data_IF_413184304355
#
_entry.id   IF_413184304355
#
_cell.length_a   1.000
_cell.length_b   1.000
_cell.length_c   1.000
_cell.angle_alpha   90.00
_cell.angle_beta   90.00
_cell.angle_gamma   90.00
#
_symmetry.space_group_name_H-M   'P 1'
#
loop_
_entity.id
_entity.type
_entity.pdbx_description
1 polymer ?
#
# COMPACT_ATOMS: atom_id res chain seq x y z
N UNK A 1 -7.82 19.44 -37.52
CA UNK A 1 -8.92 18.49 -36.23
C UNK A 1 -7.93 17.85 -35.90
N UNK A 2 -7.58 18.34 -34.57
CA UNK A 2 -6.78 17.67 -33.62
C UNK A 2 -7.55 16.51 -33.10
N UNK A 3 -6.70 15.25 -33.32
CA UNK A 3 -6.93 14.09 -32.71
C UNK A 3 -7.02 14.03 -31.46
N UNK A 4 -8.65 14.08 -30.95
CA UNK A 4 -8.69 13.38 -29.32
C UNK A 4 -7.97 12.35 -29.18
N UNK A 5 -6.94 12.52 -28.49
CA UNK A 5 -6.02 11.30 -28.00
C UNK A 5 -6.92 10.54 -26.97
N UNK A 6 -7.72 9.69 -27.45
CA UNK A 6 -8.39 8.73 -26.45
C UNK A 6 -7.44 8.24 -25.27
N UNK A 7 -7.21 9.14 -24.12
CA UNK A 7 -6.22 8.71 -23.19
C UNK A 7 -6.71 6.92 -22.70
N UNK A 8 -5.59 6.17 -23.10
CA UNK A 8 -5.60 4.73 -22.79
C UNK A 8 -5.76 4.41 -21.58
N UNK A 9 -5.88 3.82 -21.01
CA UNK A 9 -6.06 3.48 -19.43
C UNK A 9 -4.80 2.86 -18.99
N UNK A 10 -4.12 2.86 -17.95
CA UNK A 10 -2.96 2.52 -17.82
C UNK A 10 -2.74 0.77 -17.28
N UNK A 11 -2.42 0.33 -17.69
CA UNK A 11 -2.42 -1.38 -17.77
C UNK A 11 -1.42 -1.91 -16.77
N UNK A 12 -0.23 -1.45 -17.08
CA UNK A 12 0.82 -1.90 -16.72
C UNK A 12 1.98 -1.01 -16.31
N UNK A 13 2.36 -1.13 -15.43
CA UNK A 13 3.42 -0.59 -14.93
C UNK A 13 5.18 -1.18 -15.26
N UNK A 14 5.90 -0.76 -16.30
CA UNK A 14 7.16 -1.90 -16.39
C UNK A 14 8.61 -0.21 -15.31
N UNK A 15 8.78 -1.17 -14.81
CA UNK A 15 10.46 -0.92 -13.82
C UNK A 15 11.22 -0.77 -14.05
N UNK A 16 12.34 -0.19 -13.99
CA UNK A 16 13.96 -0.49 -14.73
C UNK A 16 14.73 -1.26 -13.13
N UNK A 17 15.27 -2.31 -13.67
CA UNK A 17 16.12 -2.83 -12.62
C UNK A 17 16.21 -2.17 -11.73
N UNK A 18 17.51 -0.73 -11.96
CA UNK A 18 18.06 0.28 -11.11
C UNK A 18 17.13 0.91 -10.51
N UNK A 19 15.68 0.83 -10.94
CA UNK A 19 15.15 1.47 -9.89
C UNK A 19 14.82 0.77 -8.59
N UNK A 20 14.13 -0.64 -8.83
CA UNK A 20 13.84 -1.65 -7.77
C UNK A 20 15.30 -2.27 -6.77
N UNK A 21 16.73 -1.84 -7.53
CA UNK A 21 17.23 -1.88 -6.43
C UNK A 21 17.94 -0.58 -5.41
N UNK A 22 17.88 0.68 -6.33
CA UNK A 22 17.59 1.42 -5.15
C UNK A 22 16.69 2.06 -4.05
N UNK A 23 15.03 1.00 -4.43
CA UNK A 23 14.11 0.83 -3.45
C UNK A 23 14.39 0.12 -2.70
N UNK A 24 14.73 -1.21 -2.64
CA UNK A 24 15.47 -2.15 -2.15
C UNK A 24 16.47 -1.60 -1.13
N UNK A 25 17.45 -1.13 -1.71
CA UNK A 25 18.57 -0.80 -0.79
C UNK A 25 18.17 0.40 -0.08
N UNK A 26 17.24 1.31 -0.22
CA UNK A 26 16.86 2.14 0.79
C UNK A 26 15.88 1.97 1.99
N UNK A 27 14.80 0.73 1.48
CA UNK A 27 13.85 0.37 2.40
C UNK A 27 14.91 -0.74 3.33
N UNK A 28 15.98 -1.42 3.09
CA UNK A 28 16.62 -2.21 3.75
C UNK A 28 17.60 -1.39 4.63
N UNK A 29 17.88 -0.33 4.48
CA UNK A 29 19.13 0.89 5.33
C UNK A 29 17.98 1.66 6.31
N UNK A 30 16.78 1.57 5.95
CA UNK A 30 15.91 2.41 6.93
C UNK A 30 14.71 1.99 8.08
N UNK A 31 15.10 0.26 7.59
CA UNK A 31 13.99 -0.65 8.25
C UNK A 31 14.62 -0.56 10.03
N UNK A 32 13.52 -0.43 10.92
CA UNK A 32 12.01 -0.82 10.78
C UNK A 32 11.70 0.46 10.32
N UNK A 33 12.34 1.51 10.01
CA UNK A 33 11.37 3.15 9.41
C UNK A 33 11.17 2.78 8.43
N UNK A 34 9.83 3.84 7.33
CA UNK A 34 9.31 3.52 6.91
C UNK A 34 10.45 4.23 5.79
N UNK A 35 10.53 3.85 4.46
CA UNK A 35 11.53 4.90 3.28
C UNK A 35 10.42 4.97 2.09
N UNK A 36 10.43 6.91 1.75
CA UNK A 36 9.74 7.24 1.02
C UNK A 36 10.51 7.83 0.02
N UNK A 37 10.51 7.84 -1.54
CA UNK A 37 10.65 8.90 -1.53
C UNK A 37 9.85 8.85 -3.70
N UNK A 38 10.29 9.46 -4.32
CA UNK A 38 9.88 9.91 -5.64
C UNK A 38 10.35 8.90 -6.75
N UNK A 39 9.45 8.61 -7.66
CA UNK A 39 9.37 8.07 -8.99
C UNK A 39 9.40 8.67 -10.42
N UNK A 40 10.36 8.65 -11.28
CA UNK A 40 10.18 8.93 -12.28
C UNK A 40 10.59 8.24 -13.01
N UNK A 41 9.44 8.57 -14.79
CA UNK A 41 9.82 8.19 -15.92
C UNK A 41 8.50 9.06 -17.19
N UNK A 42 8.32 8.11 -17.54
CA UNK A 42 7.21 8.59 -18.64
C UNK A 42 6.17 7.14 -19.07
N UNK A 43 5.18 7.73 -19.93
CA UNK A 43 4.12 6.81 -20.24
C UNK A 43 4.47 6.85 -21.50
N UNK A 44 4.14 5.44 -22.16
CA UNK A 44 4.69 5.00 -22.97
C UNK A 44 3.21 3.68 -23.88
N UNK A 45 1.89 4.45 -24.22
CA UNK A 45 1.13 3.90 -25.05
C UNK A 45 0.24 2.91 -23.66
N UNK A 46 -0.05 3.72 -22.49
CA UNK A 46 -0.44 2.83 -21.41
C UNK A 46 0.38 1.72 -20.63
N UNK A 47 1.58 1.84 -21.03
CA UNK A 47 2.29 1.18 -20.12
C UNK A 47 3.16 2.59 -18.86
N UNK A 48 3.51 2.36 -17.99
CA UNK A 48 3.85 3.72 -16.84
C UNK A 48 5.50 2.82 -17.26
N UNK A 49 6.78 3.82 -17.75
CA UNK A 49 7.70 3.12 -17.50
C UNK A 49 8.31 4.18 -16.68
N UNK A 50 8.77 3.46 -15.50
CA UNK A 50 9.41 3.68 -14.38
C UNK A 50 11.17 3.99 -14.41
N UNK A 51 11.74 4.78 -14.85
CA UNK A 51 13.12 4.77 -15.34
C UNK A 51 14.20 5.07 -14.40
N UNK A 52 13.52 6.19 -13.24
CA UNK A 52 14.87 6.48 -12.10
C UNK A 52 14.11 6.72 -10.84
N UNK A 53 14.76 6.89 -9.54
CA UNK A 53 14.06 7.31 -8.44
C UNK A 53 14.80 7.52 -7.55
N UNK A 54 14.54 8.61 -6.76
CA UNK A 54 15.50 9.53 -5.26
C UNK A 54 14.41 9.42 -4.17
N UNK A 55 15.43 9.22 -3.14
CA UNK A 55 14.68 9.14 -1.73
C UNK A 55 14.26 10.56 -0.89
N UNK A 56 13.23 10.64 -0.63
CA UNK A 56 12.89 12.12 0.65
C UNK A 56 14.09 11.56 1.57
N UNK A 57 14.15 13.47 2.01
CA UNK A 57 15.47 13.05 3.23
C UNK A 57 14.09 12.95 4.27
N UNK A 58 14.82 11.91 4.97
CA UNK A 58 13.84 11.22 6.43
C UNK A 58 14.49 12.35 7.11
N UNK A 59 13.15 12.66 8.52
CA UNK A 59 13.02 14.02 8.96
C UNK A 59 14.09 13.04 10.48
N UNK A 60 15.65 13.54 10.55
CA UNK A 60 16.14 12.82 12.01
C UNK A 60 15.71 12.94 12.80
N UNK A 61 15.43 11.87 13.33
CA UNK A 61 14.83 11.23 14.70
C UNK A 61 15.59 11.75 16.00
N UNK A 62 16.72 11.93 15.79
CA UNK A 62 17.94 12.23 16.54
C UNK A 62 17.81 13.39 17.05
N UNK A 63 17.28 14.53 16.46
CA UNK A 63 16.96 15.78 17.48
C UNK A 63 15.28 15.63 18.02
N UNK A 64 14.79 14.64 18.13
CA UNK A 64 13.82 14.84 18.94
C UNK A 64 14.15 13.92 20.42
N UNK A 65 13.53 14.39 20.66
CA UNK A 65 13.70 13.65 22.50
C UNK A 65 13.79 12.18 22.35
N UNK A 66 14.34 11.56 23.17
CA UNK A 66 14.54 10.00 23.44
C UNK A 66 13.43 9.26 24.25
N UNK A 67 12.16 9.84 23.95
CA UNK A 67 11.48 9.35 24.08
C UNK A 67 10.30 9.24 23.71
N UNK A 68 10.18 9.03 22.03
CA UNK A 68 9.07 9.01 21.02
C UNK A 68 9.43 7.22 20.97
N UNK A 69 8.46 6.86 20.81
CA UNK A 69 7.96 5.46 20.26
C UNK A 69 8.60 5.37 18.81
N UNK A 70 8.96 3.79 18.23
CA UNK A 70 9.36 3.59 16.95
C UNK A 70 8.14 3.77 16.04
N UNK A 71 6.73 4.07 16.37
CA UNK A 71 6.05 4.06 15.88
C UNK A 71 5.33 5.81 15.41
N UNK A 72 6.16 6.37 16.23
CA UNK A 72 6.00 7.63 15.98
C UNK A 72 7.05 8.49 14.63
N UNK A 73 8.03 8.09 14.61
CA UNK A 73 8.41 7.96 13.65
C UNK A 73 8.66 7.35 12.18
N UNK A 74 7.69 6.56 12.36
CA UNK A 74 7.49 5.55 11.15
C UNK A 74 6.18 6.62 10.50
N UNK A 75 5.11 7.18 11.59
CA UNK A 75 4.13 8.01 10.50
C UNK A 75 4.72 9.29 10.43
N UNK A 76 5.70 9.83 10.91
CA UNK A 76 6.34 11.05 10.62
C UNK A 76 6.80 10.85 8.92
N UNK A 77 7.43 9.92 8.63
CA UNK A 77 7.83 9.31 7.45
C UNK A 77 6.97 8.73 6.11
N UNK A 78 5.91 8.43 7.00
CA UNK A 78 4.69 8.37 5.84
C UNK A 78 4.37 9.19 5.35
N UNK A 79 4.33 10.59 6.59
CA UNK A 79 3.74 11.56 5.84
C UNK A 79 4.72 12.04 4.87
N UNK A 80 5.85 12.11 4.53
CA UNK A 80 6.84 12.77 3.71
C UNK A 80 6.39 12.80 2.54
N UNK A 81 6.28 12.48 1.48
CA UNK A 81 5.57 12.73 0.39
C UNK A 81 4.61 14.02 0.38
N UNK A 82 3.84 14.27 1.44
CA UNK A 82 2.96 15.32 0.76
C UNK A 82 3.51 16.74 2.14
N UNK A 83 4.74 16.70 2.60
CA UNK A 83 5.37 17.53 3.41
C UNK A 83 6.31 18.64 2.35
N UNK A 84 5.94 19.95 2.44
CA UNK A 84 6.08 20.99 1.94
C UNK A 84 7.54 20.66 1.67
N UNK A 85 8.64 20.97 2.68
CA UNK A 85 10.10 20.91 2.30
C UNK A 85 10.20 19.78 1.19
N UNK A 86 9.43 18.69 1.35
CA UNK A 86 9.81 17.31 0.63
C UNK A 86 8.93 17.84 -1.16
N UNK A 87 7.94 18.60 -1.07
CA UNK A 87 8.03 18.95 -2.50
C UNK A 87 8.81 19.73 -3.32
N UNK A 88 9.25 21.30 -2.45
CA UNK A 88 10.33 21.77 -2.63
C UNK A 88 11.23 20.74 -3.31
N UNK A 89 12.37 20.06 -2.01
CA UNK A 89 12.81 19.23 -2.52
C UNK A 89 13.20 18.33 -3.71
N UNK A 90 11.47 18.22 -4.34
CA UNK A 90 11.31 16.61 -5.28
C UNK A 90 11.65 17.62 -6.45
N UNK A 91 10.92 19.10 -6.71
CA UNK A 91 10.95 19.88 -7.84
C UNK A 91 12.75 19.98 -8.47
N UNK A 92 13.43 20.56 -7.41
CA UNK A 92 14.92 21.16 -7.36
C UNK A 92 15.42 19.45 -7.91
N UNK A 93 15.35 18.77 -7.33
CA UNK A 93 15.78 17.29 -7.45
C UNK A 93 15.33 16.65 -8.98
N UNK A 94 13.97 16.96 -9.30
CA UNK A 94 13.32 17.18 -11.11
C UNK A 94 14.06 17.88 -11.85
N UNK A 95 14.86 19.38 -11.60
CA UNK A 95 15.70 20.27 -11.75
C UNK A 95 16.85 19.24 -12.34
N UNK A 96 17.42 19.18 -11.19
CA UNK A 96 18.84 18.65 -11.44
C UNK A 96 18.90 17.10 -12.24
N UNK A 97 17.95 16.39 -12.47
CA UNK A 97 17.76 14.86 -12.90
C UNK A 97 17.77 15.42 -14.73
N UNK A 98 16.71 16.71 -14.78
CA UNK A 98 16.91 17.21 -16.09
C UNK A 98 18.00 17.85 -16.46
N UNK A 99 18.83 18.21 -15.80
CA UNK A 99 20.67 18.65 -16.11
C UNK A 99 20.92 17.65 -16.80
N UNK A 100 21.04 16.52 -16.45
CA UNK A 100 21.82 15.48 -16.78
C UNK A 100 20.79 14.67 -17.83
N UNK A 101 20.51 14.96 -18.05
CA UNK A 101 19.15 14.38 -19.00
C UNK A 101 18.30 13.05 -18.95
N UNK A 102 17.72 12.83 -17.83
CA UNK A 102 17.06 11.79 -17.14
C UNK A 102 16.05 12.34 -17.28
N UNK A 103 15.11 11.56 -18.04
CA UNK A 103 13.54 11.83 -18.33
C UNK A 103 12.94 11.72 -17.01
N UNK A 104 12.95 13.25 -16.57
CA UNK A 104 12.55 13.05 -14.98
C UNK A 104 10.95 14.07 -14.73
N UNK A 105 9.88 12.99 -15.54
CA UNK A 105 8.90 13.37 -15.24
C UNK A 105 7.92 12.85 -13.83
N UNK A 106 7.44 13.30 -12.99
CA UNK A 106 7.19 12.78 -11.51
C UNK A 106 6.23 12.11 -11.87
N UNK A 107 5.88 10.44 -12.24
CA UNK A 107 4.94 9.86 -12.17
C UNK A 107 4.31 8.98 -11.11
N UNK A 108 4.67 9.32 -9.70
CA UNK A 108 4.19 9.17 -8.37
C UNK A 108 5.36 9.02 -7.23
N UNK A 109 5.43 7.66 -6.54
CA UNK A 109 6.33 7.94 -5.42
C UNK A 109 6.24 6.38 -5.03
N UNK A 110 6.80 5.78 -4.26
CA UNK A 110 7.12 4.49 -3.41
C UNK A 110 7.44 4.89 -2.00
N UNK A 111 6.80 3.68 -1.27
CA UNK A 111 6.71 3.31 0.49
C UNK A 111 7.49 2.04 0.51
N UNK A 112 8.09 1.81 1.59
CA UNK A 112 8.73 0.19 1.88
C UNK A 112 7.52 0.32 2.86
N UNK A 113 7.12 -1.05 3.14
CA UNK A 113 6.41 -1.54 4.17
C UNK A 113 6.80 -2.88 4.92
N UNK A 114 6.83 -2.94 6.13
CA UNK A 114 7.36 -4.22 6.95
C UNK A 114 5.66 -5.19 7.01
N UNK A 115 6.17 -6.16 6.95
CA UNK A 115 5.32 -7.54 7.27
C UNK A 115 3.53 -6.97 6.48
N UNK A 116 3.70 -6.05 4.99
CA UNK A 116 2.05 -5.93 4.40
C UNK A 116 1.46 -4.49 5.37
N UNK A 117 2.24 -4.30 6.06
CA UNK A 117 1.44 -3.13 6.59
C UNK A 117 1.53 -1.71 5.71
N UNK A 118 0.68 -1.48 4.88
CA UNK A 118 0.96 -0.34 4.16
C UNK A 118 -0.69 0.55 4.30
N UNK A 119 -2.27 -0.38 3.96
CA UNK A 119 -3.22 0.58 3.56
C UNK A 119 -3.92 1.41 5.08
N UNK A 120 -3.37 1.72 4.87
CA UNK A 120 -3.42 3.27 5.82
C UNK A 120 -3.96 4.67 5.60
N UNK A 121 -4.50 6.02 6.36
CA UNK A 121 -4.94 7.12 6.04
C UNK A 121 -3.99 7.63 5.44
N UNK A 122 -2.92 7.61 5.73
CA UNK A 122 -1.26 8.45 5.56
C UNK A 122 -1.13 7.63 4.03
N UNK A 123 -1.39 6.51 3.48
CA UNK A 123 -1.24 5.87 2.12
C UNK A 123 -2.08 7.01 1.15
N UNK A 124 -3.23 6.57 1.64
CA UNK A 124 -4.70 6.98 1.09
C UNK A 124 -4.23 8.29 0.97
N UNK A 125 -3.92 9.62 1.68
CA UNK A 125 -3.53 10.78 1.33
C UNK A 125 -2.32 11.36 0.38
N UNK A 126 -1.46 10.61 0.80
CA UNK A 126 -0.17 10.59 -0.27
C UNK A 126 -0.54 10.22 -1.68
N UNK A 127 -1.29 9.45 -2.18
CA UNK A 127 -1.96 8.56 -2.98
C UNK A 127 -2.52 10.18 -3.78
N UNK A 128 -4.06 9.99 -2.67
CA UNK A 128 -4.60 11.09 -3.26
C UNK A 128 -3.95 12.90 -3.40
N UNK A 129 -2.92 12.80 -2.86
CA UNK A 129 -2.56 14.43 -3.35
C UNK A 129 -1.74 14.37 -4.59
N UNK A 130 -0.82 13.12 -5.22
CA UNK A 130 -0.38 13.12 -6.10
C UNK A 130 -1.35 12.62 -7.43
N UNK A 131 -2.05 12.08 -7.34
CA UNK A 131 -3.54 11.59 -8.38
C UNK A 131 -4.20 12.57 -8.59
N UNK A 132 -4.44 13.36 -7.92
CA UNK A 132 -5.49 14.46 -7.45
C UNK A 132 -4.66 15.25 -9.12
N UNK A 133 -3.35 15.87 -8.95
CA UNK A 133 -3.11 16.50 -10.40
C UNK A 133 -2.47 15.78 -11.54
N UNK A 134 -2.05 14.54 -11.25
CA UNK A 134 -1.90 13.69 -12.47
C UNK A 134 -2.47 12.27 -12.49
N UNK A 135 -3.72 11.86 -13.43
CA UNK A 135 -4.15 10.71 -13.11
C UNK A 135 -3.33 9.78 -13.05
N UNK A 136 -2.12 9.44 -14.20
CA UNK A 136 -0.95 8.52 -14.10
C UNK A 136 -0.51 8.19 -13.33
N UNK A 137 -0.62 8.55 -12.09
CA UNK A 137 0.10 8.47 -10.68
C UNK A 137 0.46 7.04 -10.40
N UNK A 138 1.10 6.37 -9.80
CA UNK A 138 1.65 5.38 -9.20
C UNK A 138 1.91 5.36 -7.77
N UNK A 139 1.80 4.29 -7.12
CA UNK A 139 2.53 3.71 -5.89
C UNK A 139 3.01 3.07 -6.01
N UNK A 140 4.38 2.94 -5.55
CA UNK A 140 5.31 1.03 -5.46
C UNK A 140 5.48 0.95 -4.07
N UNK A 141 5.12 -0.43 -3.80
CA UNK A 141 4.97 -0.65 -2.39
C UNK A 141 6.26 -1.78 -2.43
N UNK A 142 6.78 -1.70 -1.48
CA UNK A 142 8.09 -2.40 -1.20
C UNK A 142 8.13 -3.69 -0.02
N UNK A 143 7.88 -4.62 -0.04
CA UNK A 143 7.74 -4.93 1.51
C UNK A 143 9.16 -5.66 1.79
N UNK A 144 9.48 -5.28 2.63
CA UNK A 144 11.51 -5.34 2.91
C UNK A 144 11.12 -6.93 3.93
N UNK A 145 10.23 -7.18 4.46
CA UNK A 145 10.02 -8.50 5.65
C UNK A 145 9.54 -9.63 4.91
N UNK A 146 9.20 -9.52 3.77
CA UNK A 146 8.66 -10.65 2.77
C UNK A 146 9.47 -10.76 1.90
N UNK A 147 10.26 -9.77 1.55
CA UNK A 147 11.58 -9.90 0.27
C UNK A 147 12.79 -10.20 0.67
N UNK A 148 12.34 -10.68 2.16
CA UNK A 148 13.87 -10.71 3.05
C UNK A 148 13.75 -12.36 2.99
N UNK A 149 12.32 -12.93 3.11
CA UNK A 149 12.46 -14.44 2.76
C UNK A 149 12.55 -15.27 1.19
N UNK A 150 12.99 -13.89 0.37
CA UNK A 150 13.62 -14.45 -1.04
C UNK A 150 13.14 -14.42 -2.45
N UNK A 151 12.01 -14.04 -2.27
CA UNK A 151 10.89 -13.71 -3.19
C UNK A 151 10.90 -11.80 -3.08
N UNK A 152 10.89 -11.18 -4.83
CA UNK A 152 11.17 -9.90 -4.35
C UNK A 152 9.83 -9.63 -4.41
N UNK A 153 9.60 -8.44 -3.36
CA UNK A 153 8.15 -8.08 -3.06
C UNK A 153 7.69 -6.43 -3.38
N UNK A 154 7.54 -6.43 -4.68
CA UNK A 154 7.10 -4.78 -5.61
C UNK A 154 5.71 -5.24 -5.76
N UNK A 155 4.84 -4.11 -5.46
CA UNK A 155 3.60 -3.88 -6.20
C UNK A 155 3.63 -2.39 -6.46
N UNK A 156 2.79 -2.36 -7.59
CA UNK A 156 2.11 -1.05 -7.97
C UNK A 156 0.35 -0.85 -7.65
N UNK A 157 0.52 0.05 -6.79
CA UNK A 157 -1.07 0.58 -6.68
C UNK A 157 -1.31 2.07 -7.10
N UNK A 158 -2.65 2.16 -7.74
CA UNK A 158 -3.53 3.49 -7.89
C UNK A 158 -4.62 3.31 -7.32
N UNK A 159 -5.47 4.67 -6.55
CA UNK A 159 -6.59 4.41 -6.24
C UNK A 159 -7.97 4.61 -7.43
N UNK A 160 -8.79 3.58 -7.27
CA UNK A 160 -9.83 3.90 -8.12
C UNK A 160 -10.86 4.74 -8.53
N UNK A 161 -10.69 5.79 -9.87
CA UNK A 161 -11.45 6.92 -10.26
C UNK A 161 -12.95 7.21 -9.16
N UNK A 162 -13.27 6.17 -8.84
CA UNK A 162 -14.71 5.61 -7.72
C UNK A 162 -14.07 6.52 -6.41
N UNK A 163 -13.28 5.79 -6.36
CA UNK A 163 -12.52 6.03 -4.44
C UNK A 163 -12.43 7.21 -4.82
N UNK A 164 -11.30 7.95 -5.35
CA UNK A 164 -11.35 9.40 -6.03
C UNK A 164 -12.26 10.39 -5.77
N UNK A 165 -13.02 9.87 -6.18
CA UNK A 165 -14.38 10.87 -6.41
C UNK A 165 -15.25 11.50 -4.58
N UNK A 166 -15.25 10.22 -4.27
CA UNK A 166 -15.97 9.50 -3.07
C UNK A 166 -15.02 10.36 -1.88
N UNK A 167 -13.69 10.61 -2.05
CA UNK A 167 -12.88 11.10 -0.90
C UNK A 167 -12.26 12.66 -1.16
N UNK A 168 -12.75 12.90 -2.57
CA UNK A 168 -12.87 14.44 -2.93
C UNK A 168 -14.29 15.02 -2.35
N UNK A 169 -15.17 14.50 -2.12
CA UNK A 169 -16.56 15.08 -1.10
C UNK A 169 -16.22 14.64 0.14
N UNK A 170 -15.53 14.12 0.87
CA UNK A 170 -15.49 14.02 2.12
C UNK A 170 -16.70 13.57 3.03
N UNK A 171 -17.12 12.54 2.33
CA UNK A 171 -18.06 12.14 3.05
C UNK A 171 -18.21 10.52 2.89
N UNK A 172 -18.01 10.04 3.88
CA UNK A 172 -17.94 8.83 3.88
C UNK A 172 -18.83 8.14 5.26
N UNK A 173 -20.03 8.39 4.62
CA UNK A 173 -21.63 8.03 5.46
C UNK A 173 -21.79 7.13 5.25
N UNK A 174 -23.16 6.00 5.62
CA UNK A 174 -23.80 4.97 5.37
C UNK A 174 -24.06 5.42 3.39
N UNK A 175 -25.08 5.96 4.26
CA UNK A 175 -25.52 6.54 2.35
C UNK A 175 -25.01 6.68 1.20
N UNK A 176 -23.77 7.65 1.55
CA UNK A 176 -23.23 8.05 0.73
C UNK A 176 -22.38 6.44 0.13
N UNK A 177 -21.83 6.01 0.88
CA UNK A 177 -21.08 4.39 0.42
C UNK A 177 -22.28 3.62 -0.12
N UNK A 178 -23.35 3.49 -0.08
CA UNK A 178 -24.37 2.82 -0.63
C UNK A 178 -25.07 3.46 -2.00
N UNK A 179 -24.58 4.70 -2.24
CA UNK A 179 -25.13 5.13 -3.61
C UNK A 179 -24.02 4.97 -4.57
N UNK A 180 -22.96 5.15 -4.06
CA UNK A 180 -21.34 5.24 -4.80
C UNK A 180 -21.34 3.48 -4.72
N UNK A 181 -21.76 2.85 -4.05
CA UNK A 181 -21.54 1.15 -4.64
C UNK A 181 -20.12 0.54 -3.98
N UNK A 182 -19.36 1.59 -2.74
CA UNK A 182 -17.67 1.43 -2.82
C UNK A 182 -17.66 0.48 -1.74
N UNK A 183 -16.23 -0.37 -1.99
CA UNK A 183 -16.49 -1.57 -1.08
C UNK A 183 -14.94 -1.21 -0.54
N UNK A 184 -14.95 -2.02 0.17
CA UNK A 184 -13.48 -2.27 0.66
C UNK A 184 -12.29 -2.60 -0.68
N UNK A 185 -13.09 -3.66 -1.25
CA UNK A 185 -12.02 -4.11 -2.16
C UNK A 185 -12.03 -3.07 -3.80
N UNK A 186 -13.24 -2.20 -3.41
CA UNK A 186 -12.34 -0.87 -4.94
C UNK A 186 -11.79 0.35 -4.32
N UNK A 187 -10.79 0.23 -3.38
CA UNK A 187 -10.27 1.55 -2.29
C UNK A 187 -9.36 1.36 -3.41
N UNK A 188 -7.94 0.38 -3.88
CA UNK A 188 -6.86 -0.01 -4.33
C UNK A 188 -6.85 -0.79 -5.88
N UNK A 189 -6.51 -0.04 -7.15
CA UNK A 189 -6.18 -1.30 -8.00
C UNK A 189 -5.02 -1.42 -8.17
N UNK A 190 -4.93 -2.54 -8.17
CA UNK A 190 -3.42 -3.47 -8.43
C UNK A 190 -3.17 -3.37 -9.85
N UNK A 191 -2.04 -2.63 -10.29
CA UNK A 191 -1.14 -2.98 -11.81
C UNK A 191 -0.45 -3.80 -11.52
N UNK A 192 0.17 -4.72 -12.67
CA UNK A 192 0.85 -5.98 -12.84
C UNK A 192 2.41 -5.18 -13.20
N UNK A 193 3.12 -5.47 -12.43
CA UNK A 193 4.62 -4.83 -11.89
C UNK A 193 5.37 -5.79 -13.15
N UNK A 194 6.06 -5.25 -14.38
CA UNK A 194 7.08 -5.63 -15.12
C UNK A 194 8.57 -5.20 -15.16
N UNK A 195 9.54 -6.36 -14.73
CA UNK A 195 11.03 -5.71 -14.53
C UNK A 195 11.90 -5.62 -16.11
N UNK A 196 11.84 -4.96 -16.38
CA UNK A 196 12.59 -4.53 -17.58
C UNK A 196 14.36 -4.08 -17.44
N UNK A 197 15.29 -4.26 -18.21
CA UNK A 197 16.70 -4.73 -18.01
C UNK A 197 16.84 -4.04 -19.54
N UNK A 198 17.57 -2.69 -19.53
CA UNK A 198 18.31 -2.54 -20.67
C UNK A 198 19.12 -3.71 -21.44
N UNK A 199 19.22 -3.67 -22.67
CA UNK A 199 20.26 -4.41 -23.60
C UNK A 199 21.78 -4.64 -22.74
N UNK A 200 22.60 -2.65 -22.47
CA UNK A 200 23.37 -3.32 -21.87
C UNK A 200 23.84 -3.89 -20.40
N UNK A 201 22.43 -3.35 -19.54
CA UNK A 201 22.51 -4.10 -18.13
C UNK A 201 22.72 -5.57 -18.48
N UNK A 202 21.86 -5.92 -19.10
CA UNK A 202 22.18 -7.39 -19.64
C UNK A 202 22.94 -8.14 -19.70
N UNK A 203 23.99 -6.99 -21.09
CA UNK A 203 25.43 -7.42 -21.15
C UNK A 203 25.84 -7.86 -19.81
N UNK A 204 25.93 -6.27 -18.98
CA UNK A 204 26.92 -6.37 -17.81
C UNK A 204 27.17 -7.48 -16.79
N UNK A 205 25.16 -7.66 -16.96
CA UNK A 205 25.08 -9.25 -15.74
C UNK A 205 25.42 -10.02 -16.71
N UNK A 206 25.79 -10.08 -17.83
CA UNK A 206 26.72 -11.71 -17.84
C UNK A 206 28.09 -11.42 -18.17
N UNK A 207 28.27 -10.49 -17.57
CA UNK A 207 30.06 -10.48 -17.62
C UNK A 207 30.16 -10.54 -15.90
N UNK A 208 28.94 -10.64 -15.26
CA UNK A 208 29.04 -11.40 -13.73
C UNK A 208 29.88 -12.52 -13.75
N UNK A 209 30.32 -13.10 -12.82
CA UNK A 209 30.49 -14.71 -12.66
C UNK A 209 29.43 -15.59 -12.35
N UNK A 210 28.75 -16.17 -13.94
CA UNK A 210 27.72 -17.20 -13.97
C UNK A 210 28.50 -18.17 -13.65
N UNK A 211 27.42 -19.29 -13.41
CA UNK A 211 27.26 -21.07 -12.92
C UNK A 211 28.37 -21.54 -14.00
N UNK A 212 29.12 -22.10 -13.25
CA UNK A 212 30.23 -22.50 -13.78
C UNK A 212 30.12 -23.31 -15.27
N UNK A 213 30.82 -23.37 -16.37
CA UNK A 213 29.90 -24.17 -17.93
C UNK A 213 30.47 -25.85 -17.09
N UNK A 214 29.93 -26.51 -17.57
CA UNK A 214 29.70 -28.12 -17.28
C UNK A 214 31.11 -28.72 -18.01
N UNK A 215 32.27 -28.11 -18.02
CA UNK A 215 33.08 -28.44 -18.46
C UNK A 215 33.73 -29.53 -17.65
N UNK A 216 34.41 -30.34 -18.08
CA UNK A 216 35.02 -31.74 -17.43
C UNK A 216 35.83 -31.19 -16.71
N UNK A 217 36.06 -30.93 -14.96
CA UNK A 217 37.01 -30.37 -14.01
C UNK A 217 37.94 -31.31 -14.26
N UNK A 218 39.44 -31.02 -14.86
CA UNK A 218 40.35 -31.51 -15.04
C UNK A 218 40.90 -32.21 -13.63
N UNK A 219 41.39 -33.06 -13.08
CA UNK A 219 42.08 -33.04 -11.60
C UNK A 219 43.10 -31.89 -11.64
N UNK A 220 43.38 -31.36 -10.73
CA UNK A 220 44.35 -30.37 -10.63
C UNK A 220 45.75 -31.42 -10.17
N UNK A 221 46.45 -31.15 -11.36
CA UNK A 221 47.58 -31.98 -11.93
C UNK A 221 48.92 -31.55 -10.36
N UNK A 222 48.89 -30.12 -10.08
CA UNK A 222 49.80 -30.01 -8.37
C UNK A 222 49.59 -28.95 -7.69
N UNK A 223 49.92 -29.36 -6.45
CA UNK A 223 49.58 -28.75 -5.35
C UNK A 223 49.29 -27.10 -5.23
N UNK A 224 50.01 -26.64 -6.40
CA UNK A 224 50.29 -25.61 -5.95
C UNK A 224 49.20 -24.26 -7.44
N UNK A 225 48.64 -25.86 -8.36
CA UNK A 225 47.16 -24.65 -8.56
C UNK A 225 46.03 -24.71 -8.00
N UNK A 226 46.00 -25.88 -6.98
CA UNK A 226 44.82 -25.60 -5.92
C UNK A 226 45.09 -24.73 -4.91
N UNK A 227 46.28 -23.54 -4.58
CA UNK A 227 46.82 -22.06 -4.07
C UNK A 227 45.96 -21.43 -4.46
N UNK A 228 46.44 -21.41 -6.23
CA UNK A 228 46.62 -20.11 -6.83
C UNK A 228 44.66 -19.86 -7.61
N UNK A 229 43.58 -20.66 -7.36
CA UNK A 229 42.60 -20.75 -8.08
C UNK A 229 41.47 -20.13 -6.60
N UNK A 230 41.39 -18.89 -6.25
CA UNK A 230 40.44 -18.72 -5.02
C UNK A 230 38.91 -19.14 -5.77
N UNK A 231 38.60 -20.08 -4.69
CA UNK A 231 37.26 -20.86 -4.86
C UNK A 231 36.33 -19.39 -5.27
N UNK A 232 35.95 -19.06 -6.65
CA UNK A 232 34.82 -17.47 -7.06
C UNK A 232 33.60 -17.93 -6.06
N UNK A 233 33.33 -17.57 -4.75
CA UNK A 233 31.94 -17.61 -4.25
C UNK A 233 30.76 -17.43 -5.12
N UNK A 234 29.92 -18.69 -5.52
CA UNK A 234 28.97 -18.53 -6.76
C UNK A 234 27.94 -17.15 -6.24
N UNK A 235 27.84 -16.27 -6.91
CA UNK A 235 26.50 -15.71 -7.13
C UNK A 235 25.11 -16.06 -6.60
N UNK A 236 24.88 -17.41 -7.02
CA UNK A 236 23.49 -18.37 -6.80
C UNK A 236 23.88 -19.76 -6.94
N UNK A 237 23.43 -20.60 -6.98
CA UNK A 237 21.79 -20.64 -5.83
C UNK A 237 21.82 -19.99 -4.38
N UNK A 238 20.90 -18.71 -4.00
CA UNK A 238 20.21 -18.74 -2.82
C UNK A 238 19.58 -19.31 -2.13
N UNK A 239 20.25 -20.57 -1.44
CA UNK A 239 19.91 -21.60 -0.47
C UNK A 239 18.49 -20.63 0.49
N UNK A 240 18.71 -19.77 0.50
CA UNK A 240 17.82 -18.69 1.29
C UNK A 240 16.11 -18.90 1.25
N UNK A 241 16.11 -18.68 -0.65
CA UNK A 241 14.83 -19.39 -1.06
C UNK A 241 14.21 -21.06 -0.80
N UNK A 242 15.02 -21.74 -0.47
CA UNK A 242 14.76 -22.90 0.46
C UNK A 242 14.76 -23.15 1.74
N UNK A 243 15.13 -21.68 2.47
CA UNK A 243 14.63 -21.87 3.80
C UNK A 243 13.29 -21.95 4.49
N UNK A 244 13.14 -23.38 5.70
CA UNK A 244 12.18 -23.73 6.06
C UNK A 244 10.98 -23.31 7.67
N UNK A 245 12.29 -22.08 7.66
CA UNK A 245 11.82 -21.76 9.21
C UNK A 245 10.53 -21.08 8.97
N UNK A 246 9.61 -21.61 9.71
CA UNK A 246 8.15 -21.17 10.04
C UNK A 246 8.04 -19.64 10.84
N UNK A 247 8.98 -19.55 12.25
CA UNK A 247 8.09 -19.05 13.09
C UNK A 247 7.97 -17.31 13.40
N UNK A 248 9.28 -16.69 12.97
CA UNK A 248 9.37 -15.43 13.21
C UNK A 248 8.27 -14.62 12.02
N UNK A 249 7.85 -14.82 11.31
CA UNK A 249 7.56 -14.36 9.97
C UNK A 249 6.00 -14.27 9.99
N UNK A 250 5.24 -16.29 10.13
CA UNK A 250 4.27 -16.38 10.37
C UNK A 250 3.84 -16.29 11.61
N UNK A 251 4.13 -15.75 12.77
CA UNK A 251 3.79 -15.72 14.25
C UNK A 251 3.74 -14.19 14.32
N UNK A 252 4.08 -12.96 14.08
CA UNK A 252 4.21 -11.67 13.69
C UNK A 252 3.28 -11.47 12.82
N UNK A 253 2.97 -11.95 11.59
CA UNK A 253 1.67 -11.74 10.61
C UNK A 253 0.28 -12.45 10.98
N UNK A 254 0.43 -13.11 11.88
CA UNK A 254 -0.88 -13.45 12.72
C UNK A 254 -0.95 -12.42 13.90
N UNK A 255 -0.16 -12.23 14.47
CA UNK A 255 -0.22 -11.10 15.47
C UNK A 255 -1.00 -10.04 15.14
N UNK A 256 -0.17 -9.45 13.75
CA UNK A 256 -0.59 -8.30 13.08
C UNK A 256 -2.33 -8.32 12.24
N UNK A 257 -2.39 -9.88 12.13
CA UNK A 257 -3.34 -9.97 11.76
C UNK A 257 -4.73 -9.58 12.79
N UNK A 258 -4.26 -9.97 13.72
CA UNK A 258 -5.04 -10.22 15.39
C UNK A 258 -5.46 -8.51 16.02
N UNK A 259 -4.20 -7.66 15.84
CA UNK A 259 -4.79 -6.26 16.04
C UNK A 259 -4.95 -6.07 15.05
N UNK A 260 -5.07 -6.10 13.44
CA UNK A 260 -6.13 -5.39 12.93
C UNK A 260 -7.76 -5.53 12.78
N UNK A 261 -7.89 -6.86 13.31
CA UNK A 261 -9.03 -7.25 13.59
C UNK A 261 -9.83 -7.10 14.80
N UNK A 262 -8.91 -6.38 15.51
CA UNK A 262 -9.41 -5.96 17.18
C UNK A 262 -9.64 -4.40 16.79
N UNK A 263 -8.79 -3.72 15.84
CA UNK A 263 -8.96 -2.37 15.35
C UNK A 263 -10.27 -2.41 14.99
N UNK A 264 -10.74 -3.51 13.89
CA UNK A 264 -12.24 -3.67 13.29
C UNK A 264 -13.03 -3.80 13.84
N UNK A 265 -13.43 -4.38 15.10
CA UNK A 265 -14.10 -4.55 16.05
C UNK A 265 -14.27 -3.16 17.18
N UNK A 266 -13.21 -2.39 17.07
CA UNK A 266 -13.58 -1.08 18.01
C UNK A 266 -13.87 -0.11 17.35
N UNK A 267 -13.83 -0.13 16.01
CA UNK A 267 -14.35 0.59 14.52
C UNK A 267 -16.39 0.01 14.87
N UNK A 268 -16.86 -1.55 14.97
CA UNK A 268 -17.66 -1.77 14.41
C UNK A 268 -18.53 -1.76 16.09
N UNK A 269 -17.72 -1.48 17.26
CA UNK A 269 -18.71 -0.91 18.46
C UNK A 269 -18.98 0.26 18.49
N UNK A 270 -17.96 1.64 17.89
CA UNK A 270 -18.81 2.91 17.54
C UNK A 270 -19.34 3.06 16.96
N UNK A 271 -19.67 2.30 15.44
CA UNK A 271 -20.41 2.24 14.92
C UNK A 271 -22.33 1.51 15.64
N UNK A 272 -22.14 0.77 15.97
CA UNK A 272 -23.12 0.58 16.92
C UNK A 272 -23.76 1.31 18.01
N UNK A 273 -22.84 1.45 18.80
CA UNK A 273 -23.03 2.69 20.01
C UNK A 273 -23.56 4.08 19.25
N UNK A 274 -23.53 4.52 17.75
CA UNK A 274 -24.16 5.65 16.82
C UNK A 274 -25.39 5.38 17.05
N UNK A 275 -25.67 4.19 16.14
CA UNK A 275 -26.92 3.73 16.24
C UNK A 275 -28.14 3.28 16.81
N UNK A 276 -27.31 3.13 18.21
CA UNK A 276 -28.42 3.12 19.33
C UNK A 276 -28.63 4.69 19.75
N UNK A 277 -27.97 5.38 19.88
CA UNK A 277 -28.07 6.70 20.30
C UNK A 277 -29.22 7.42 19.03
N UNK A 278 -28.18 6.83 17.59
CA UNK A 278 -29.83 7.59 16.73
C UNK A 278 -30.88 7.38 16.95
N UNK A 279 -31.11 5.47 17.25
CA UNK A 279 -32.71 5.12 17.62
C UNK A 279 -33.30 5.63 18.70
N UNK A 280 -32.60 6.16 19.63
CA UNK A 280 -33.02 6.95 21.12
C UNK A 280 -33.55 8.56 20.13
N UNK A 281 -32.94 8.71 19.69
CA UNK A 281 -33.31 10.53 19.39
C UNK A 281 -34.18 10.30 18.29
N UNK A 282 -34.62 9.33 17.83
CA UNK A 282 -35.43 8.91 16.81
C UNK A 282 -36.51 8.50 17.48
N UNK A 283 -36.59 7.57 18.42
CA UNK A 283 -37.98 7.30 19.07
C UNK A 283 -38.38 8.65 20.05
N UNK A 284 -37.57 9.58 20.60
CA UNK A 284 -38.03 10.83 21.01
C UNK A 284 -38.87 11.39 19.79
N UNK A 285 -38.15 11.69 18.67
CA UNK A 285 -38.58 12.37 17.77
C UNK A 285 -40.20 12.00 17.05
N UNK A 286 -40.43 10.75 16.97
CA UNK A 286 -41.63 9.97 16.87
C UNK A 286 -42.56 10.18 17.73
N UNK A 287 -42.27 10.25 19.17
CA UNK A 287 -42.65 10.33 20.22
C UNK A 287 -43.22 11.43 20.18
N UNK A 288 -43.00 12.81 20.12
CA UNK A 288 -42.98 14.39 20.16
C UNK A 288 -43.89 13.95 18.60
N UNK A 289 -43.24 13.68 17.89
CA UNK A 289 -44.84 13.97 16.51
C UNK A 289 -45.52 13.38 16.74
N UNK A 290 -45.86 12.19 17.13
CA UNK A 290 -47.06 11.81 17.85
C UNK A 290 -48.14 12.62 18.60
N UNK A 291 -47.51 12.80 19.60
CA UNK A 291 -47.88 13.81 20.39
C UNK A 291 -48.63 15.18 20.06
N UNK A 292 -48.00 15.87 18.85
CA UNK A 292 -47.78 16.71 18.24
C UNK A 292 -49.08 17.28 17.78
N UNK A 293 -49.26 15.67 16.54
CA UNK A 293 -50.22 15.40 15.70
C UNK A 293 -51.35 14.96 16.61
N UNK A 294 -51.64 14.72 17.37
CA UNK A 294 -52.83 14.40 18.28
C UNK A 294 -53.32 15.60 18.67
N UNK A 295 -52.60 16.72 19.54
CA UNK A 295 -52.88 17.78 19.76
C UNK A 295 -53.24 18.74 18.70
N UNK A 296 -53.28 18.83 17.46
CA UNK A 296 -53.20 18.79 16.40
C UNK A 296 -54.58 18.72 15.75
N UNK A 297 -54.90 17.70 16.05
CA UNK A 297 -56.54 16.91 15.50
C UNK A 297 -57.23 17.26 16.50
N UNK A 298 -56.72 17.36 18.12
CA UNK A 298 -57.62 18.05 18.84
C UNK A 298 -57.80 19.90 18.68
N UNK A 299 -57.20 20.51 18.30
CA UNK A 299 -57.54 21.69 18.12
C UNK A 299 -58.07 22.23 16.64
N UNK A 300 -57.96 21.21 15.63
CA UNK A 300 -59.14 21.13 14.34
C UNK A 300 -60.35 20.68 14.81
N UNK A 301 -60.43 19.58 16.17
CA UNK A 301 -62.01 19.29 16.32
C UNK A 301 -62.45 21.00 17.00
N UNK A 302 -61.53 21.61 17.67
CA UNK A 302 -61.70 23.19 18.48
C UNK A 302 -62.08 24.33 17.54
N UNK A 303 -61.52 24.03 16.13
CA UNK A 303 -61.74 25.08 15.00
C UNK A 303 -60.73 25.64 15.35
N UNK A 304 -59.40 25.44 15.89
CA UNK A 304 -58.40 26.88 16.11
C UNK A 304 -57.32 25.68 15.26
N UNK A 305 -56.44 27.09 14.73
CA UNK A 305 -54.96 26.79 13.51
C UNK A 305 -54.16 25.67 13.98
N UNK A 306 -53.97 24.77 13.25
CA UNK A 306 -53.03 24.14 14.00
C UNK A 306 -51.74 24.50 14.31
N UNK A 307 -50.69 24.01 15.35
CA UNK A 307 -49.58 24.49 15.55
C UNK A 307 -48.32 23.38 14.33
N UNK A 308 -47.58 24.87 14.30
CA UNK A 308 -46.40 24.11 13.26
C UNK A 308 -45.49 22.51 13.39
N UNK A 309 -45.67 22.10 12.76
CA UNK A 309 -44.98 20.49 12.68
C UNK A 309 -43.41 20.41 12.42
N UNK A 310 -42.96 21.60 12.33
CA UNK A 310 -41.05 21.24 11.81
C UNK A 310 -40.36 21.97 12.95
N UNK A 311 -40.83 22.33 14.35
CA UNK A 311 -40.27 22.82 15.49
C UNK A 311 -39.41 21.62 16.17
N UNK A 312 -39.43 20.38 15.70
CA UNK A 312 -39.01 19.23 15.98
C UNK A 312 -37.34 19.53 15.62
N UNK A 313 -37.28 19.78 14.35
CA UNK A 313 -36.05 20.21 14.21
C UNK A 313 -34.91 20.82 14.43
N UNK A 314 -35.51 22.15 15.05
CA UNK A 314 -35.14 22.72 16.06
C UNK A 314 -34.60 22.38 17.59
N UNK A 315 -35.70 21.34 17.84
CA UNK A 315 -35.47 21.42 19.28
C UNK A 315 -34.42 19.89 19.17
N UNK A 316 -34.28 18.94 18.53
CA UNK A 316 -33.79 17.50 18.78
C UNK A 316 -32.46 17.72 17.44
N UNK A 317 -31.23 17.60 18.09
CA UNK A 317 -29.65 17.24 17.02
C UNK A 317 -29.94 16.06 17.06
N UNK A 318 -29.68 15.22 15.63
CA UNK A 318 -29.69 13.69 15.47
C UNK A 318 -28.26 14.04 15.60
N UNK A 319 -27.34 12.85 16.20
CA UNK A 319 -25.93 12.58 16.52
C UNK A 319 -25.67 12.29 15.12
N UNK A 320 -23.94 13.11 14.95
CA UNK A 320 -23.27 12.84 13.63
C UNK A 320 -22.97 11.26 13.39
N UNK A 321 -22.78 10.95 12.07
CA UNK A 321 -22.21 9.35 11.44
C UNK A 321 -20.66 9.34 11.55
N UNK A 322 -20.41 8.38 12.44
CA UNK A 322 -18.80 8.58 12.43
C UNK A 322 -18.42 8.26 10.91
N UNK A 323 -16.89 8.60 10.40
CA UNK A 323 -16.84 8.06 9.45
C UNK A 323 -16.30 6.51 9.00
N UNK A 324 -16.87 6.03 8.19
CA UNK A 324 -16.68 4.61 7.57
C UNK A 324 -15.00 4.46 6.85
N UNK A 325 -14.54 5.20 6.89
CA UNK A 325 -13.36 5.39 6.10
C UNK A 325 -12.48 4.46 6.62
N UNK A 326 -11.72 4.94 8.25
CA UNK A 326 -10.72 3.57 8.25
C UNK A 326 -11.63 2.13 8.80
N UNK A 327 -12.53 2.20 9.22
CA UNK A 327 -13.01 0.60 8.91
C UNK A 327 -13.08 0.02 7.83
N UNK A 328 -13.58 0.67 6.68
CA UNK A 328 -12.69 -0.07 5.38
C UNK A 328 -11.99 -0.16 5.13
N UNK A 329 -10.56 0.78 5.58
CA UNK A 329 -8.92 0.58 5.36
C UNK A 329 -8.78 -0.61 6.19
N UNK A 330 -9.11 -0.85 7.62
CA UNK A 330 -8.96 -1.79 8.03
C UNK A 330 -9.47 -3.41 7.75
N UNK A 331 -10.40 -2.89 7.14
CA UNK A 331 -11.23 -4.41 6.74
C UNK A 331 -10.07 -4.40 4.83
N UNK A 332 -9.44 -3.55 4.52
CA UNK A 332 -8.82 -4.02 3.53
C UNK A 332 -7.04 -4.90 3.59
N UNK A 333 -6.88 -4.26 5.01
CA UNK A 333 -5.87 -4.40 5.62
C UNK A 333 -6.07 -5.77 6.08
N UNK A 334 -6.95 -6.43 6.86
CA UNK A 334 -7.28 -7.66 7.10
C UNK A 334 -7.01 -8.75 6.31
N UNK A 335 -8.16 -8.77 5.06
CA UNK A 335 -7.99 -8.62 3.52
C UNK A 335 -6.41 -8.94 3.07
N UNK A 336 -5.50 -8.10 3.51
CA UNK A 336 -3.93 -8.20 2.90
C UNK A 336 -3.00 -9.20 3.52
N UNK A 337 -3.20 -9.17 5.18
CA UNK A 337 -2.82 -10.08 5.99
C UNK A 337 -3.24 -11.64 5.42
N UNK A 338 -4.40 -11.73 5.57
CA UNK A 338 -5.22 -12.86 5.31
C UNK A 338 -4.64 -13.31 3.76
N UNK A 339 -4.43 -12.66 2.94
CA UNK A 339 -3.76 -13.31 1.39
C UNK A 339 -2.03 -13.56 1.73
N UNK A 340 -1.47 -12.78 2.41
CA UNK A 340 -0.22 -12.73 3.01
C UNK A 340 0.17 -14.44 3.92
N UNK A 341 -0.91 -14.70 4.53
CA UNK A 341 -1.00 -16.00 5.15
C UNK A 341 -0.79 -17.01 4.39
N UNK A 342 -2.17 -16.87 3.42
CA UNK A 342 -2.64 -17.82 2.39
C UNK A 342 -0.86 -18.13 1.34
N UNK A 343 -0.28 -16.91 0.93
CA UNK A 343 0.73 -17.25 0.16
C UNK A 343 2.12 -17.77 0.51
N UNK A 344 2.45 -17.49 2.11
CA UNK A 344 3.13 -18.07 2.87
C UNK A 344 3.33 -19.62 3.22
N UNK A 345 1.39 -19.68 4.01
CA UNK A 345 1.18 -21.25 3.85
C UNK A 345 1.60 -22.26 2.40
N UNK A 346 0.94 -21.36 1.31
CA UNK A 346 1.10 -22.06 0.01
C UNK A 346 2.66 -22.54 0.08
N UNK A 347 3.23 -21.31 0.13
CA UNK A 347 5.30 -21.67 -0.19
C UNK A 347 5.79 -22.29 0.52
N UNK A 348 5.35 -22.70 1.92
CA UNK A 348 5.99 -23.09 2.94
C UNK A 348 6.23 -24.82 2.38
N UNK A 349 4.58 -24.86 2.45
CA UNK A 349 3.77 -26.41 2.16
C UNK A 349 4.65 -27.53 1.06
N UNK A 350 4.97 -26.43 -0.03
CA UNK A 350 5.54 -26.96 -1.53
C UNK A 350 6.91 -27.58 -0.78
N UNK A 351 7.69 -26.23 -0.17
CA UNK A 351 9.06 -26.46 0.66
C UNK A 351 8.82 -27.63 1.21
N UNK A 352 8.33 -28.24 2.12
CA UNK A 352 8.28 -29.20 3.12
C UNK A 352 8.04 -30.57 2.43
N UNK A 353 6.69 -30.55 1.04
CA UNK A 353 6.78 -31.49 0.12
C UNK A 353 7.98 -32.03 -0.34
N UNK A 354 8.76 -30.99 -1.08
CA UNK A 354 10.26 -31.24 -1.52
C UNK A 354 11.14 -31.33 -1.01
N UNK A 355 11.31 -31.27 0.66
CA UNK A 355 12.35 -31.75 1.60
C UNK A 355 11.87 -33.36 1.77
N UNK A 356 10.23 -33.44 2.34
CA UNK A 356 10.20 -35.22 2.20
C UNK A 356 10.36 -36.03 0.91
N UNK A 357 10.03 -35.43 0.00
CA UNK A 357 10.10 -36.60 -1.62
C UNK A 357 12.24 -36.00 -1.77
N UNK A 358 12.65 -35.84 -1.19
CA UNK A 358 14.12 -36.31 -1.20
C UNK A 358 14.61 -35.00 -1.98
N UNK A 359 13.93 -34.22 -2.68
CA UNK A 359 14.31 -33.40 -4.00
C UNK A 359 14.59 -34.01 -5.28
N UNK A 360 14.04 -35.06 -5.20
CA UNK A 360 14.74 -36.18 -6.32
C UNK A 360 13.55 -36.53 -7.20
N UNK A 361 13.49 -36.38 -8.54
CA UNK A 361 12.35 -36.94 -9.38
C UNK A 361 12.44 -38.08 -9.03
N UNK A 362 10.97 -38.69 -8.68
CA UNK A 362 10.90 -40.22 -8.24
C UNK A 362 10.48 -40.37 -10.12
N UNK A 363 11.51 -41.55 -10.33
CA UNK A 363 11.66 -42.25 -11.80
C UNK A 363 10.40 -42.88 -11.86
N UNK A 364 9.75 -42.26 -12.80
CA UNK A 364 8.15 -43.04 -13.27
C UNK A 364 8.04 -44.18 -13.55
#
# INVERSE_FOLDING_TARGET
MGDVIKEVPLKAVRVEALVVMKIVKHGSQTFPTTATGSIVGMDSDGVLEITNTFQFPTVDVANTDSHQNNNDASTLAAAAPRQKANIVYQNEMIKHLKEVNVDANNVGWYTSAAMGNFVNLSFIENQFHYQKDNERTVALVHDVSRSSQGSLSLRAFKLTPTFMAAYKEGKFTTESLKASKLTFKDILAELPVEIHNTHLLTSFLHQLPGLPQQDKIEPPNSLSELREDPIKQQLHPSVENLDLSIDPFLEKTCDLLLESIESHYTDLNNFQFYQRQLGREQAKITQWQTKRKAENAARAAAKQAPLPEDEWQRLFKLPQEPSRLEGMLNAKQVEQYSKQVDGFTANISAKMFAVRENLLPKRA
#
